data_IF_383243088153
#
_entry.id   IF_383243088153
#
_cell.length_a   1.000
_cell.length_b   1.000
_cell.length_c   1.000
_cell.angle_alpha   90.00
_cell.angle_beta   90.00
_cell.angle_gamma   90.00
#
_symmetry.space_group_name_H-M   'P 1'
#
loop_
_entity.id
_entity.type
_entity.pdbx_description
1 polymer ?
#
# COMPACT_ATOMS: atom_id res chain seq x y z
N UNK A 1 1.57 -19.96 12.95
CA UNK A 1 2.38 -20.19 11.38
C UNK A 1 3.15 -21.86 11.12
N UNK A 2 2.54 -22.60 10.45
CA UNK A 2 3.72 -24.15 10.42
C UNK A 2 3.39 -24.99 9.29
N UNK A 3 4.64 -25.09 8.74
CA UNK A 3 4.82 -25.95 7.45
C UNK A 3 4.16 -27.05 7.74
N UNK A 4 3.51 -28.31 6.73
CA UNK A 4 4.10 -29.11 6.25
C UNK A 4 3.66 -29.49 4.83
N UNK A 5 4.47 -30.80 3.54
CA UNK A 5 4.39 -30.85 2.53
C UNK A 5 3.03 -31.54 1.72
N UNK A 6 3.56 -31.83 0.15
CA UNK A 6 2.51 -32.26 -0.55
C UNK A 6 1.34 -32.51 -1.29
N UNK A 7 1.46 -31.76 -2.44
CA UNK A 7 0.56 -31.47 -3.77
C UNK A 7 -0.43 -30.77 -4.29
N UNK A 8 0.18 -30.12 -5.24
CA UNK A 8 0.03 -28.51 -5.52
C UNK A 8 -1.22 -28.28 -6.17
N UNK A 9 -1.67 -27.34 -5.57
CA UNK A 9 -3.37 -26.50 -6.39
C UNK A 9 -2.84 -25.67 -7.55
N UNK A 10 -2.98 -25.06 -8.63
CA UNK A 10 -2.34 -24.21 -9.15
C UNK A 10 -2.34 -22.80 -8.71
N UNK A 11 -1.66 -22.05 -8.50
CA UNK A 11 -1.99 -20.75 -7.72
C UNK A 11 -2.44 -19.97 -8.48
N UNK A 12 -3.37 -19.08 -8.67
CA UNK A 12 -4.01 -17.61 -8.93
C UNK A 12 -2.56 -16.95 -8.08
N UNK A 13 -1.24 -16.71 -8.51
CA UNK A 13 -0.15 -16.21 -7.99
C UNK A 13 -0.14 -15.18 -8.36
N UNK A 14 -0.40 -14.14 -7.46
CA UNK A 14 0.25 -12.78 -7.36
C UNK A 14 1.99 -13.04 -7.67
N UNK A 15 2.32 -12.68 -8.90
CA UNK A 15 3.48 -13.23 -9.30
C UNK A 15 4.78 -11.91 -8.71
N UNK A 16 5.09 -12.14 -7.68
CA UNK A 16 6.49 -11.64 -6.41
C UNK A 16 7.40 -11.80 -7.24
N UNK A 17 8.00 -11.17 -7.71
CA UNK A 17 9.37 -11.36 -8.67
C UNK A 17 10.45 -10.93 -7.78
N UNK A 18 11.58 -11.59 -7.98
CA UNK A 18 12.77 -11.08 -7.08
C UNK A 18 13.14 -9.46 -7.81
N UNK A 19 12.96 -8.87 -9.16
CA UNK A 19 12.67 -7.64 -10.07
C UNK A 19 11.78 -7.00 -9.13
N UNK A 20 10.74 -7.21 -8.02
CA UNK A 20 9.79 -5.82 -8.16
C UNK A 20 8.69 -6.17 -8.57
N UNK A 21 8.18 -6.91 -9.61
CA UNK A 21 7.07 -7.06 -10.38
C UNK A 21 5.93 -7.61 -9.32
N UNK A 22 4.81 -7.00 -9.10
CA UNK A 22 3.75 -6.97 -8.11
C UNK A 22 3.80 -6.05 -6.65
N UNK A 23 5.64 -5.97 -6.56
CA UNK A 23 5.31 -5.11 -5.44
C UNK A 23 4.37 -4.00 -4.95
N UNK A 24 4.65 -2.64 -6.36
CA UNK A 24 4.03 -1.46 -6.25
C UNK A 24 2.73 -1.34 -6.08
N UNK A 25 2.05 -2.38 -6.86
CA UNK A 25 0.64 -2.73 -6.72
C UNK A 25 0.05 -3.21 -5.25
N UNK A 26 0.47 -4.20 -4.85
CA UNK A 26 0.68 -4.57 -3.74
C UNK A 26 0.74 -3.22 -2.35
N UNK A 27 1.65 -2.78 -2.73
CA UNK A 27 2.14 -1.55 -1.43
C UNK A 27 0.66 -0.60 -1.97
N UNK A 28 0.20 -0.01 -2.97
CA UNK A 28 -0.73 1.23 -3.42
C UNK A 28 -2.32 -0.17 -2.54
N UNK A 29 -2.45 -1.28 -2.81
CA UNK A 29 -3.69 -1.87 -2.19
C UNK A 29 -3.56 -1.57 -0.72
N UNK A 30 -2.71 -1.92 0.01
CA UNK A 30 -2.34 -1.87 1.64
C UNK A 30 -2.55 -0.15 2.04
N UNK A 31 -2.11 0.61 0.99
CA UNK A 31 -2.30 2.55 1.23
C UNK A 31 -3.58 2.36 0.90
N UNK A 32 -4.44 1.67 0.18
CA UNK A 32 -6.03 1.85 0.24
C UNK A 32 -6.74 1.12 1.36
N UNK A 33 -6.08 -0.18 1.77
CA UNK A 33 -6.67 -0.54 3.08
C UNK A 33 -6.62 0.24 4.27
N UNK A 34 -5.35 1.08 4.10
CA UNK A 34 -5.02 1.95 5.19
C UNK A 34 -6.30 2.78 5.25
N UNK A 35 -6.49 3.82 3.89
CA UNK A 35 -7.06 4.59 4.47
C UNK A 35 -8.48 4.74 4.02
N UNK A 36 -9.09 3.56 3.94
CA UNK A 36 -10.39 2.94 4.12
C UNK A 36 -10.62 2.73 5.55
N UNK A 37 -9.85 1.40 5.99
CA UNK A 37 -10.03 0.72 7.07
C UNK A 37 -9.79 1.92 8.40
N UNK A 38 -8.93 3.88 7.93
CA UNK A 38 -9.13 4.54 9.15
C UNK A 38 -10.50 5.03 8.78
N UNK A 39 -11.46 4.86 8.21
CA UNK A 39 -12.99 5.74 8.16
C UNK A 39 -13.96 4.55 9.10
N UNK A 40 -13.15 2.86 9.16
CA UNK A 40 -14.65 2.26 9.51
C UNK A 40 -14.24 1.71 11.04
N UNK A 41 -12.61 1.85 11.37
CA UNK A 41 -12.07 1.17 12.53
C UNK A 41 -11.73 2.04 13.72
N UNK A 42 -11.38 3.65 12.91
CA UNK A 42 -11.43 4.60 13.34
C UNK A 42 -10.00 5.13 13.74
N UNK A 43 -9.56 6.12 13.23
CA UNK A 43 -8.06 6.98 13.20
C UNK A 43 -6.90 6.54 11.83
N UNK A 44 -6.39 7.65 11.40
CA UNK A 44 -5.29 7.64 10.02
C UNK A 44 -3.96 7.63 10.55
N UNK A 45 -4.06 7.27 11.80
CA UNK A 45 -2.84 7.61 12.70
C UNK A 45 -1.87 5.81 13.16
N UNK A 46 -2.43 4.96 12.51
CA UNK A 46 -1.86 3.37 12.55
C UNK A 46 -0.76 2.88 11.85
N UNK A 47 -0.43 2.45 12.18
CA UNK A 47 0.68 1.64 11.00
C UNK A 47 0.58 0.75 10.33
N UNK A 48 0.37 0.41 8.79
CA UNK A 48 0.22 -0.66 7.97
C UNK A 48 1.28 -1.17 8.29
N UNK A 49 1.50 -2.84 8.24
CA UNK A 49 2.91 -3.26 7.46
C UNK A 49 2.13 -4.51 6.91
N UNK A 50 2.49 -4.58 5.49
CA UNK A 50 2.18 -6.23 4.83
C UNK A 50 3.36 -7.03 4.79
N UNK A 51 3.40 -8.02 6.16
CA UNK A 51 4.41 -9.02 5.63
C UNK A 51 4.30 -9.88 4.85
N UNK A 52 5.24 -10.07 4.00
CA UNK A 52 5.21 -11.16 2.53
C UNK A 52 6.43 -12.47 2.76
N UNK A 53 5.21 -13.72 2.99
CA UNK A 53 5.77 -15.06 2.18
C UNK A 53 6.37 -14.70 1.03
N UNK A 54 7.70 -14.83 0.51
CA UNK A 54 7.97 -15.06 -1.13
C UNK A 54 9.03 -16.31 -1.04
N UNK A 55 9.18 -16.78 -2.22
CA UNK A 55 9.71 -18.04 -2.57
C UNK A 55 11.30 -17.69 -3.50
N UNK A 56 11.60 -16.46 -3.87
CA UNK A 56 13.24 -16.26 -3.99
C UNK A 56 13.72 -16.08 -2.90
N UNK A 57 14.89 -16.05 -3.11
CA UNK A 57 16.05 -16.18 -1.97
C UNK A 57 16.59 -14.60 -1.74
N UNK A 58 16.78 -13.64 -2.83
CA UNK A 58 17.08 -12.10 -3.22
C UNK A 58 16.57 -11.65 -3.90
N UNK A 59 16.74 -10.01 -4.09
CA UNK A 59 15.85 -9.21 -4.87
C UNK A 59 15.19 -7.85 -3.61
N UNK A 60 13.82 -7.34 -4.35
CA UNK A 60 12.75 -6.61 -3.67
C UNK A 60 12.69 -7.58 -2.21
N UNK A 61 13.00 -7.06 -1.48
CA UNK A 61 12.39 -7.21 0.00
C UNK A 61 11.67 -6.60 0.71
N UNK A 62 11.39 -5.33 0.57
CA UNK A 62 10.35 -4.34 1.17
C UNK A 62 10.20 -3.03 0.12
N UNK A 63 8.93 -2.44 0.13
CA UNK A 63 8.64 -0.68 -0.35
C UNK A 63 7.95 -0.09 0.59
N UNK A 64 8.15 1.07 0.42
CA UNK A 64 7.82 2.17 1.32
C UNK A 64 7.55 3.54 0.71
N UNK A 65 6.39 4.64 1.17
CA UNK A 65 6.75 5.87 1.11
C UNK A 65 7.54 7.01 1.51
N UNK A 66 7.85 7.32 0.67
CA UNK A 66 8.86 8.75 1.02
C UNK A 66 8.57 10.00 1.74
N UNK A 67 8.90 10.43 2.86
CA UNK A 67 8.16 11.47 3.36
C UNK A 67 8.32 12.83 2.55
N UNK A 68 7.78 13.10 2.16
CA UNK A 68 7.71 14.76 1.34
C UNK A 68 6.97 16.25 2.21
N UNK A 69 5.92 15.63 2.76
CA UNK A 69 5.44 17.00 3.18
C UNK A 69 5.10 16.59 4.85
N UNK A 70 5.41 17.57 5.61
CA UNK A 70 4.31 17.30 7.61
C UNK A 70 3.21 17.00 7.24
N UNK A 71 2.26 17.06 6.43
CA UNK A 71 0.99 16.36 6.43
C UNK A 71 0.97 14.79 6.83
N UNK A 72 0.26 14.94 7.61
CA UNK A 72 -0.03 13.47 8.05
C UNK A 72 -0.79 12.19 6.99
N UNK A 73 -0.15 11.54 6.25
CA UNK A 73 -0.69 10.76 5.12
C UNK A 73 -0.67 9.47 5.50
N UNK A 74 -1.50 8.86 5.37
CA UNK A 74 -1.06 7.25 5.65
C UNK A 74 -0.29 6.17 5.27
N UNK A 75 0.05 7.21 3.64
CA UNK A 75 1.14 6.92 3.24
C UNK A 75 2.31 6.33 3.79
N UNK A 76 2.70 7.38 4.50
CA UNK A 76 4.08 7.06 5.34
C UNK A 76 3.99 6.46 6.98
N UNK A 77 2.74 6.17 6.67
CA UNK A 77 2.98 4.86 8.23
C UNK A 77 2.32 3.29 7.51
N UNK A 78 2.52 3.08 5.92
CA UNK A 78 2.32 2.79 5.03
C UNK A 78 3.58 1.50 4.70
N UNK A 79 4.13 0.34 4.99
CA UNK A 79 5.14 -0.15 4.22
C UNK A 79 4.79 -1.88 3.95
N UNK A 80 5.89 -2.45 2.92
CA UNK A 80 5.44 -3.90 2.47
C UNK A 80 6.85 -4.44 2.99
N UNK A 81 7.40 -5.59 3.18
CA UNK A 81 7.99 -6.07 3.39
C UNK A 81 8.35 -8.18 3.95
N UNK A 82 9.75 -8.13 3.58
CA UNK A 82 9.53 -10.17 3.17
C UNK A 82 9.47 -10.45 4.82
N UNK A 83 8.27 -11.63 4.93
CA UNK A 83 8.02 -12.37 6.08
C UNK A 83 8.99 -13.62 6.38
N UNK A 84 10.55 -13.16 6.41
CA UNK A 84 11.48 -14.42 6.77
C UNK A 84 12.20 -14.30 8.24
N UNK A 85 11.85 -15.56 8.79
CA UNK A 85 12.37 -15.49 10.41
C UNK A 85 14.02 -16.45 10.35
N UNK A 86 14.24 -17.36 8.86
CA UNK A 86 14.98 -18.28 8.84
C UNK A 86 15.83 -18.17 7.64
N UNK A 87 17.19 -18.45 7.58
CA UNK A 87 18.43 -18.55 6.30
C UNK A 87 19.33 -17.39 6.54
N UNK A 88 19.23 -16.38 6.79
CA UNK A 88 20.53 -15.54 7.00
C UNK A 88 20.97 -15.79 8.29
N UNK A 89 22.54 -15.57 8.47
CA UNK A 89 23.02 -15.38 10.03
C UNK A 89 22.85 -14.22 10.51
N UNK A 90 22.08 -13.27 10.58
CA UNK A 90 22.23 -12.24 11.46
C UNK A 90 20.62 -12.42 12.16
N UNK A 91 20.26 -13.64 12.02
CA UNK A 91 18.80 -13.89 12.72
C UNK A 91 17.58 -12.77 12.27
N UNK A 92 17.00 -13.60 11.42
CA UNK A 92 15.80 -13.55 11.26
C UNK A 92 15.17 -12.33 10.83
N UNK A 93 15.34 -11.28 10.45
CA UNK A 93 15.33 -9.65 10.28
C UNK A 93 14.48 -9.32 10.39
N UNK A 94 13.02 -9.60 10.74
CA UNK A 94 11.11 -8.72 11.02
C UNK A 94 11.84 -7.32 11.21
N UNK A 95 12.93 -7.24 12.27
CA UNK A 95 13.37 -5.78 12.12
C UNK A 95 14.31 -5.24 11.45
N UNK A 96 15.18 -5.75 10.94
CA UNK A 96 16.13 -5.36 9.99
C UNK A 96 15.35 -4.81 8.43
N UNK A 97 14.01 -5.91 8.15
CA UNK A 97 13.50 -5.35 6.97
C UNK A 97 12.62 -4.51 7.57
N UNK A 98 11.97 -4.20 8.47
CA UNK A 98 11.58 -3.21 9.09
C UNK A 98 12.03 -2.00 9.39
N UNK A 99 13.72 -1.67 9.14
CA UNK A 99 14.58 -0.64 9.28
C UNK A 99 15.17 -0.80 7.62
N UNK A 100 15.16 -1.81 6.77
CA UNK A 100 15.38 -1.67 5.47
C UNK A 100 14.43 -1.56 4.56
N UNK A 101 13.22 -2.16 4.56
CA UNK A 101 12.18 -1.61 3.62
C UNK A 101 11.10 -0.77 4.23
N UNK A 102 11.75 -0.41 5.63
CA UNK A 102 11.55 1.12 6.53
C UNK A 102 11.97 2.23 6.17
N UNK A 103 13.43 2.29 5.89
CA UNK A 103 13.78 3.45 5.48
C UNK A 103 13.66 4.85 4.81
N UNK A 104 12.83 4.70 4.56
CA UNK A 104 12.59 5.74 3.61
C UNK A 104 10.85 5.98 4.38
N UNK A 105 10.26 4.86 4.89
CA UNK A 105 9.07 5.78 5.44
C UNK A 105 9.67 6.01 7.66
N UNK A 106 10.06 5.52 7.57
CA UNK A 106 11.11 6.24 9.32
C UNK A 106 12.30 6.73 9.35
N UNK A 107 13.14 6.84 8.26
CA UNK A 107 13.90 7.08 7.97
C UNK A 107 14.13 7.75 6.20
N UNK A 108 14.79 9.22 5.81
CA UNK A 108 14.36 9.80 4.86
C UNK A 108 15.38 8.99 4.01
N UNK A 109 15.48 9.22 2.71
CA UNK A 109 16.12 8.69 1.85
C UNK A 109 17.48 8.13 1.91
N UNK A 110 17.56 6.50 1.88
CA UNK A 110 18.31 5.62 2.37
C UNK A 110 19.99 6.40 2.72
N UNK A 111 20.15 6.05 4.32
CA UNK A 111 21.56 5.95 4.48
C UNK A 111 22.53 5.58 3.01
N UNK A 112 23.43 6.23 3.01
CA UNK A 112 24.07 6.52 1.50
C UNK A 112 25.44 4.83 1.49
N UNK A 113 24.89 3.78 1.33
CA UNK A 113 25.41 2.83 0.54
C UNK A 113 24.92 2.12 -0.90
N UNK A 114 25.99 3.27 -1.68
CA UNK A 114 26.37 2.90 -2.90
C UNK A 114 24.99 2.97 -4.07
N UNK A 115 24.83 3.88 -4.60
CA UNK A 115 24.62 3.84 -6.34
C UNK A 115 25.05 5.41 -6.82
N UNK A 116 24.88 6.08 -5.49
CA UNK A 116 25.84 7.55 -6.10
C UNK A 116 26.26 8.38 -5.23
N UNK A 117 28.14 8.45 -5.21
CA UNK A 117 28.48 9.54 -4.12
C UNK A 117 27.89 11.15 -3.45
N UNK A 118 26.64 11.33 -4.69
CA UNK A 118 26.42 12.76 -4.25
C UNK A 118 25.27 12.74 -3.04
N UNK A 119 24.89 11.70 -2.35
CA UNK A 119 23.84 11.70 -1.44
C UNK A 119 24.14 11.45 -0.06
N UNK A 120 25.63 11.33 -0.03
CA UNK A 120 25.99 11.28 1.43
C UNK A 120 25.99 12.50 1.91
N UNK A 121 25.68 12.25 3.34
CA UNK A 121 25.34 13.63 4.47
C UNK A 121 26.97 13.84 5.21
N UNK A 122 27.29 14.99 5.21
CA UNK A 122 28.77 15.32 5.58
C UNK A 122 29.12 14.19 7.00
N UNK A 123 28.23 13.92 7.95
CA UNK A 123 28.46 13.37 8.82
C UNK A 123 28.06 11.77 8.96
N UNK A 124 28.01 11.56 8.12
CA UNK A 124 27.74 9.49 8.06
C UNK A 124 29.65 9.38 7.70
N UNK A 125 30.27 9.10 8.59
CA UNK A 125 31.66 8.75 7.77
C UNK A 125 31.74 7.45 6.77
N UNK A 126 32.47 7.44 5.57
CA UNK A 126 32.55 6.33 4.39
C UNK A 126 32.12 4.75 4.74
N UNK A 127 31.72 4.53 6.06
CA UNK A 127 32.30 3.23 6.73
C UNK A 127 31.27 2.49 7.40
N UNK A 128 29.99 3.32 7.47
CA UNK A 128 28.29 3.29 8.32
C UNK A 128 28.83 2.36 9.50
N UNK A 129 29.46 3.33 10.42
CA UNK A 129 29.88 2.66 11.53
C UNK A 129 29.15 3.62 12.89
N UNK A 130 28.39 3.20 13.62
CA UNK A 130 27.63 3.51 14.71
C UNK A 130 28.44 4.25 15.47
N UNK A 131 27.93 5.22 16.00
CA UNK A 131 28.78 6.78 16.55
C UNK A 131 28.68 5.76 18.19
N UNK A 132 27.81 4.78 18.46
CA UNK A 132 27.43 4.49 20.11
C UNK A 132 27.81 3.48 20.01
N UNK A 133 27.70 2.17 20.92
CA UNK A 133 27.88 1.10 21.48
C UNK A 133 26.00 0.63 21.39
N UNK A 134 25.77 -0.33 20.67
CA UNK A 134 24.13 -1.19 21.18
C UNK A 134 24.22 -2.17 22.45
N UNK A 135 22.89 -2.13 23.00
CA UNK A 135 22.53 -3.00 24.10
C UNK A 135 21.44 -3.91 23.94
N UNK A 136 22.48 -5.60 23.47
CA UNK A 136 20.78 -6.38 23.09
C UNK A 136 20.24 -6.93 24.56
N UNK A 137 19.00 -6.63 24.85
CA UNK A 137 18.22 -7.01 26.00
C UNK A 137 17.92 -8.10 26.23
N UNK A 138 17.67 -9.03 24.77
CA UNK A 138 17.33 -10.73 24.68
C UNK A 138 18.60 -11.70 25.40
N UNK A 139 19.79 -11.42 24.66
CA UNK A 139 20.89 -11.92 24.82
C UNK A 139 21.59 -11.22 25.51
N UNK A 140 21.15 -9.79 26.44
CA UNK A 140 22.44 -9.40 27.26
C UNK A 140 23.51 -8.99 26.88
N UNK A 141 23.57 -8.36 25.72
CA UNK A 141 25.03 -8.27 25.02
C UNK A 141 25.38 -7.27 24.58
N UNK A 142 26.34 -6.46 24.26
CA UNK A 142 26.84 -5.49 24.12
C UNK A 142 27.29 -5.46 22.38
N UNK A 143 26.62 -4.54 21.59
CA UNK A 143 27.42 -4.00 20.12
C UNK A 143 27.67 -3.48 20.09
N UNK A 144 29.31 -3.48 19.57
CA UNK A 144 30.23 -2.89 19.38
C UNK A 144 30.07 -1.37 18.23
N UNK A 145 30.01 -0.54 18.17
CA UNK A 145 30.37 0.48 17.32
C UNK A 145 31.53 0.53 16.33
N UNK A 146 32.94 -0.24 16.46
CA UNK A 146 33.77 -0.65 15.55
C UNK A 146 33.54 -1.61 14.52
N UNK A 147 32.90 -2.82 15.17
CA UNK A 147 32.50 -4.40 14.60
C UNK A 147 30.88 -4.16 14.00
N UNK A 148 30.18 -3.86 14.00
CA UNK A 148 28.90 -3.70 13.96
C UNK A 148 28.37 -2.30 13.05
N UNK A 149 27.68 -2.89 12.00
CA UNK A 149 27.44 -1.58 10.63
C UNK A 149 26.35 -1.17 10.65
N UNK A 150 26.03 -0.15 10.55
CA UNK A 150 24.22 0.20 10.42
C UNK A 150 23.62 -0.61 9.07
N UNK A 151 22.27 -1.00 9.87
CA UNK A 151 21.27 -2.14 9.47
C UNK A 151 20.87 -1.73 7.77
N UNK A 152 21.08 -0.25 7.44
CA UNK A 152 21.35 0.04 6.27
C UNK A 152 22.12 -0.18 5.51
N UNK A 153 23.24 -0.17 5.83
CA UNK A 153 24.50 -0.17 5.43
C UNK A 153 25.32 -1.43 4.26
N UNK A 154 24.09 -2.68 4.21
CA UNK A 154 24.52 -3.39 3.62
C UNK A 154 25.49 -4.64 3.68
N UNK A 155 26.13 -4.54 4.99
CA UNK A 155 26.97 -4.74 5.55
C UNK A 155 26.69 -5.59 6.80
N UNK A 156 27.48 -6.32 7.32
CA UNK A 156 27.03 -7.48 8.28
C UNK A 156 28.71 -7.75 9.15
N UNK A 157 28.73 -7.96 10.52
CA UNK A 157 27.70 -7.96 11.26
C UNK A 157 26.45 -6.24 11.26
N UNK A 158 25.60 -6.17 11.64
CA UNK A 158 24.13 -5.51 11.43
C UNK A 158 23.39 -4.75 12.85
N UNK A 159 23.42 -4.04 13.06
CA UNK A 159 22.90 -3.97 13.87
C UNK A 159 22.64 -1.76 14.05
N UNK A 160 21.41 -1.30 14.89
CA UNK A 160 20.64 -0.21 14.21
C UNK A 160 21.47 0.72 15.17
N UNK A 161 21.88 1.69 14.22
CA UNK A 161 23.30 3.09 14.68
C UNK A 161 22.25 3.80 15.62
N UNK A 162 23.05 4.94 16.09
CA UNK A 162 21.99 6.06 16.69
C UNK A 162 21.63 6.68 15.35
N UNK A 163 22.14 7.10 14.42
CA UNK A 163 21.72 8.24 13.66
C UNK A 163 20.25 7.22 12.98
N UNK A 164 20.06 5.94 12.53
CA UNK A 164 18.25 5.28 12.02
C UNK A 164 17.90 5.54 13.41
N UNK A 165 18.01 4.73 14.47
CA UNK A 165 17.72 5.15 16.41
C UNK A 165 16.61 6.58 16.15
N UNK A 166 17.31 7.28 16.06
CA UNK A 166 17.25 8.87 16.24
C UNK A 166 16.29 9.61 14.84
N UNK A 167 16.37 8.70 13.72
CA UNK A 167 15.80 9.13 12.72
C UNK A 167 14.31 8.65 12.95
N UNK A 168 14.09 7.26 13.46
CA UNK A 168 12.83 6.36 14.28
C UNK A 168 12.06 7.48 14.96
N UNK A 169 12.99 7.57 16.11
CA UNK A 169 12.40 8.41 17.26
C UNK A 169 12.22 9.43 17.03
N UNK A 170 11.99 10.57 16.18
CA UNK A 170 11.89 12.02 15.53
C UNK A 170 10.55 11.80 14.58
N UNK A 171 10.51 10.82 13.75
CA UNK A 171 9.30 10.17 12.87
C UNK A 171 8.18 10.17 14.16
N UNK A 172 8.26 9.16 14.86
CA UNK A 172 7.55 8.95 16.01
C UNK A 172 6.75 9.86 16.93
N UNK A 173 7.96 10.89 17.06
CA UNK A 173 7.40 11.68 17.99
C UNK A 173 7.00 13.60 17.64
N UNK A 174 7.03 12.93 15.87
CA UNK A 174 6.94 14.16 15.38
C UNK A 174 7.81 15.58 15.08
N UNK A 175 9.02 15.49 16.08
CA UNK A 175 9.54 16.44 16.37
C UNK A 175 10.73 16.43 14.95
N UNK A 176 10.36 15.59 14.20
CA UNK A 176 11.16 15.74 13.01
C UNK A 176 10.91 16.48 11.58
N UNK A 177 9.63 17.09 12.02
CA UNK A 177 8.67 17.71 11.42
C UNK A 177 8.02 16.91 9.67
N UNK A 178 8.18 15.75 9.86
CA UNK A 178 7.98 15.15 8.80
C UNK A 178 6.31 14.55 9.43
N UNK A 179 5.82 14.23 10.51
CA UNK A 179 4.81 13.68 10.90
C UNK A 179 4.24 14.72 11.70
N UNK A 180 3.14 15.50 12.13
CA UNK A 180 2.41 15.90 13.05
C UNK A 180 1.56 15.04 13.38
N UNK A 181 1.91 13.85 14.35
CA UNK A 181 1.36 13.16 14.67
C UNK A 181 0.74 13.11 16.19
N UNK A 182 -0.98 12.60 16.53
CA UNK A 182 -1.52 12.42 18.31
C UNK A 182 -0.39 11.06 18.08
N UNK A 183 -0.87 10.66 19.46
CA UNK A 183 -0.49 9.41 19.77
C UNK A 183 -1.45 8.24 18.94
N UNK A 184 -0.95 7.06 18.67
CA UNK A 184 -1.05 5.82 17.72
C UNK A 184 -2.53 5.54 18.36
N UNK A 185 -2.98 5.54 19.63
CA UNK A 185 -4.72 4.99 20.43
C UNK A 185 -5.39 6.56 20.47
N UNK A 186 -4.80 7.92 19.87
CA UNK A 186 -5.43 9.17 20.02
C UNK A 186 -6.74 8.88 19.40
N UNK A 187 -7.78 9.87 20.10
CA UNK A 187 -9.34 9.42 19.85
C UNK A 187 -9.09 10.46 18.07
N UNK A 188 -9.62 10.13 17.23
CA UNK A 188 -10.07 10.50 15.98
C UNK A 188 -10.46 12.00 15.95
N UNK A 189 -9.34 12.94 15.32
CA UNK A 189 -9.05 14.04 15.59
C UNK A 189 -10.79 15.07 15.29
N UNK A 190 -11.43 15.65 16.64
CA UNK A 190 -12.87 16.01 16.96
C UNK A 190 -12.43 17.29 15.15
N UNK A 191 -13.22 17.40 14.36
CA UNK A 191 -13.32 17.94 13.03
C UNK A 191 -13.51 16.95 11.55
N UNK A 192 -12.80 15.88 12.08
CA UNK A 192 -12.56 15.26 10.76
C UNK A 192 -14.22 14.79 9.62
N UNK A 193 -13.95 14.78 8.45
CA UNK A 193 -15.38 14.63 7.50
C UNK A 193 -15.98 13.60 7.94
N UNK A 194 -17.42 13.38 8.19
CA UNK A 194 -17.82 12.00 8.30
C UNK A 194 -18.00 11.31 6.92
N UNK A 195 -17.70 10.03 6.98
CA UNK A 195 -18.02 8.79 5.66
C UNK A 195 -19.06 9.28 4.88
N UNK A 196 -18.80 9.15 3.84
CA UNK A 196 -19.49 9.40 2.83
C UNK A 196 -19.71 8.68 1.58
N UNK A 197 -19.67 8.36 0.66
CA UNK A 197 -20.12 7.86 -0.94
C UNK A 197 -18.63 8.43 -1.67
N UNK A 198 -17.79 7.61 -2.22
CA UNK A 198 -16.52 8.37 -2.65
C UNK A 198 -16.48 7.67 -3.73
N UNK A 199 -15.43 8.48 -4.62
CA UNK A 199 -15.04 7.09 -5.38
C UNK A 199 -13.39 7.56 -5.20
N UNK A 200 -12.75 5.95 -4.72
CA UNK A 200 -11.58 5.40 -4.72
C UNK A 200 -11.09 5.34 -5.65
N UNK A 201 -9.88 6.01 -5.93
CA UNK A 201 -9.00 5.88 -7.33
C UNK A 201 -7.67 5.82 -7.09
N UNK A 202 -7.18 4.95 -7.70
CA UNK A 202 -5.52 4.34 -7.64
C UNK A 202 -4.60 4.43 -8.49
N UNK A 203 -3.36 4.83 -8.71
CA UNK A 203 -2.45 4.76 -10.01
C UNK A 203 -1.34 4.70 -9.15
N UNK A 204 -0.30 4.40 -10.21
CA UNK A 204 1.24 4.22 -10.54
C UNK A 204 1.40 4.84 -11.60
N UNK A 205 2.49 5.87 -11.02
CA UNK A 205 3.56 6.34 -12.04
C UNK A 205 4.80 5.37 -11.93
N UNK A 206 4.83 5.22 -13.07
CA UNK A 206 6.16 4.06 -13.26
C UNK A 206 7.32 5.13 -14.40
N UNK A 207 8.37 4.67 -13.86
CA UNK A 207 10.14 5.34 -14.09
C UNK A 207 10.28 5.50 -15.46
N UNK A 208 9.18 5.02 -16.58
CA UNK A 208 9.35 5.29 -18.09
C UNK A 208 8.73 6.32 -17.96
N UNK A 209 7.82 7.13 -16.90
CA UNK A 209 6.79 7.82 -17.19
C UNK A 209 5.68 7.41 -17.96
N UNK A 210 5.25 5.95 -17.89
CA UNK A 210 4.11 5.22 -17.81
C UNK A 210 3.05 5.87 -16.64
N UNK A 211 1.95 6.19 -16.61
CA UNK A 211 1.05 6.09 -15.86
C UNK A 211 -0.31 4.79 -15.78
N UNK A 212 -0.51 4.17 -15.08
CA UNK A 212 -1.18 3.20 -15.17
C UNK A 212 -2.65 3.03 -13.49
N UNK A 213 -3.57 3.41 -14.42
CA UNK A 213 -4.54 3.62 -13.92
C UNK A 213 -5.00 2.17 -12.80
N UNK A 214 -5.42 1.89 -11.55
CA UNK A 214 -5.99 0.47 -11.80
C UNK A 214 -7.47 0.78 -11.19
N UNK A 215 -8.14 -0.55 -10.89
CA UNK A 215 -9.43 -0.23 -10.98
C UNK A 215 -9.90 0.21 -9.45
N UNK A 216 -11.04 1.52 -10.07
CA UNK A 216 -11.81 2.36 -9.48
C UNK A 216 -12.80 1.32 -8.35
N UNK A 217 -13.27 1.94 -7.15
CA UNK A 217 -14.12 1.74 -6.25
C UNK A 217 -15.37 2.51 -5.89
N UNK A 218 -16.26 2.66 -6.04
CA UNK A 218 -17.22 3.66 -5.25
C UNK A 218 -17.61 2.61 -4.03
N UNK A 219 -17.18 3.53 -2.90
CA UNK A 219 -17.31 3.20 -1.38
C UNK A 219 -17.99 4.18 -0.66
N UNK A 220 -17.87 3.69 0.60
CA UNK A 220 -18.54 4.94 1.50
C UNK A 220 -16.68 4.40 2.18
N UNK A 221 -16.07 6.03 2.00
CA UNK A 221 -15.37 6.00 3.36
C UNK A 221 -14.91 7.21 3.73
N UNK A 222 -14.28 7.91 4.05
CA UNK A 222 -13.88 9.45 4.85
C UNK A 222 -12.96 9.69 3.29
N UNK A 223 -13.57 11.63 3.12
CA UNK A 223 -12.71 11.64 1.66
C UNK A 223 -11.60 12.25 2.42
N UNK A 224 -10.34 11.51 1.14
CA UNK A 224 -9.41 12.20 1.40
C UNK A 224 -8.48 12.50 -0.51
N UNK A 225 -8.87 13.59 -0.45
CA UNK A 225 -8.16 14.51 -1.51
C UNK A 225 -6.86 14.81 -1.58
N UNK A 226 -6.07 14.41 -2.72
CA UNK A 226 -4.54 14.82 -2.46
C UNK A 226 -4.14 15.82 -3.69
N UNK A 227 -4.88 17.09 -2.85
CA UNK A 227 -4.11 18.04 -3.38
C UNK A 227 -2.83 18.75 -3.34
N UNK A 228 -2.31 18.93 -4.85
CA UNK A 228 -0.84 19.16 -4.63
C UNK A 228 -0.66 20.25 -5.57
N UNK A 229 0.79 21.10 -5.77
CA UNK A 229 1.03 22.06 -7.00
C UNK A 229 1.39 20.96 -8.24
N UNK A 230 0.48 19.95 -8.52
CA UNK A 230 1.13 19.49 -9.49
C UNK A 230 0.78 19.82 -11.42
N UNK A 231 1.13 19.56 -11.95
CA UNK A 231 0.81 19.79 -13.23
C UNK A 231 -0.12 18.52 -13.78
N UNK A 232 -0.42 17.33 -13.09
CA UNK A 232 -0.74 16.37 -13.44
C UNK A 232 -2.66 16.22 -12.72
N UNK A 233 -3.56 16.23 -13.57
CA UNK A 233 -4.96 16.34 -13.63
C UNK A 233 -5.76 14.17 -13.63
N UNK A 234 -6.66 14.21 -12.55
CA UNK A 234 -8.08 13.43 -12.80
C UNK A 234 -8.44 14.15 -13.60
N UNK A 235 -9.58 13.10 -14.69
CA UNK A 235 -10.52 13.56 -14.97
C UNK A 235 -12.02 12.70 -14.95
N UNK A 236 -12.83 12.47 -14.47
CA UNK A 236 -13.81 11.86 -14.68
C UNK A 236 -14.62 12.00 -15.97
N UNK A 237 -15.02 11.03 -16.54
CA UNK A 237 -16.01 11.24 -17.88
C UNK A 237 -17.24 10.64 -18.11
N UNK A 238 -18.28 11.27 -18.64
CA UNK A 238 -19.57 10.31 -18.97
C UNK A 238 -19.32 9.29 -20.08
N UNK A 239 -20.17 8.78 -20.37
CA UNK A 239 -20.28 7.43 -21.89
C UNK A 239 -20.35 8.47 -22.90
N UNK A 240 -20.06 9.67 -23.15
CA UNK A 240 -19.95 10.45 -23.99
C UNK A 240 -18.70 11.19 -24.35
N UNK A 241 -18.05 11.43 -23.14
CA UNK A 241 -16.34 11.69 -23.32
C UNK A 241 -16.87 12.92 -22.72
N UNK A 242 -17.66 13.43 -22.04
CA UNK A 242 -17.65 15.02 -21.57
C UNK A 242 -16.98 14.66 -20.14
N UNK A 243 -16.47 16.07 -19.67
CA UNK A 243 -16.08 16.04 -18.34
C UNK A 243 -16.98 16.12 -17.32
N UNK A 244 -16.95 14.96 -16.26
CA UNK A 244 -17.78 14.94 -15.30
C UNK A 244 -16.92 16.03 -14.21
N UNK A 245 -16.00 15.95 -13.86
CA UNK A 245 -15.24 16.69 -12.96
C UNK A 245 -13.92 16.64 -13.16
N UNK A 246 -12.58 17.26 -12.54
CA UNK A 246 -11.62 17.27 -12.34
C UNK A 246 -10.61 17.92 -10.88
N UNK A 247 -9.85 16.83 -10.93
CA UNK A 247 -9.25 17.13 -9.87
C UNK A 247 -7.34 16.74 -9.59
N UNK A 248 -7.14 18.13 -9.34
CA UNK A 248 -5.86 17.91 -9.25
C UNK A 248 -4.90 16.58 -8.30
N UNK A 249 -3.80 16.04 -8.91
CA UNK A 249 -3.06 14.81 -8.38
C UNK A 249 -1.87 15.25 -7.93
N UNK A 250 -1.34 14.95 -7.01
CA UNK A 250 -0.33 14.56 -6.36
C UNK A 250 0.49 12.83 -6.39
N UNK A 251 1.78 13.12 -6.77
CA UNK A 251 2.48 11.89 -6.98
C UNK A 251 3.04 11.35 -5.30
N UNK A 252 2.78 10.61 -4.79
CA UNK A 252 4.05 10.11 -3.55
C UNK A 252 5.16 9.31 -3.91
N UNK A 253 6.29 9.64 -3.74
CA UNK A 253 7.22 8.88 -3.64
C UNK A 253 7.56 7.91 -2.94
N UNK A 254 7.81 6.31 -4.16
CA UNK A 254 7.87 5.49 -3.21
C UNK A 254 9.55 5.01 -3.35
N UNK A 255 9.90 4.86 -2.09
CA UNK A 255 11.68 5.00 -1.84
C UNK A 255 11.75 3.08 -1.91
N UNK A 256 13.27 2.94 -2.52
CA UNK A 256 13.64 1.72 -2.52
C UNK A 256 12.90 1.02 -3.69
N UNK A 257 12.03 1.76 -4.88
CA UNK A 257 11.96 0.84 -6.23
C UNK A 257 12.93 0.01 -6.46
N UNK A 258 13.08 -1.26 -7.19
CA UNK A 258 14.00 -1.36 -8.23
C UNK A 258 14.13 -0.99 -9.29
N UNK A 259 12.87 -0.56 -9.96
CA UNK A 259 12.32 -0.08 -11.04
C UNK A 259 13.06 1.41 -11.33
N UNK A 260 12.99 2.00 -10.19
CA UNK A 260 13.51 3.88 -10.06
C UNK A 260 12.57 4.13 -9.19
N UNK A 261 12.17 5.73 -9.19
CA UNK A 261 11.68 6.65 -9.05
C UNK A 261 9.89 6.29 -8.99
N UNK A 262 9.65 5.22 -8.97
CA UNK A 262 7.83 4.98 -8.88
C UNK A 262 7.02 5.86 -8.08
N UNK A 263 5.99 6.67 -8.49
CA UNK A 263 5.14 7.35 -7.62
C UNK A 263 3.55 6.71 -7.48
N UNK A 264 2.97 6.92 -6.49
CA UNK A 264 1.46 6.46 -6.18
C UNK A 264 0.81 7.81 -5.67
N UNK A 265 -0.39 7.33 -6.37
CA UNK A 265 -1.52 7.95 -6.03
C UNK A 265 -2.81 6.88 -5.46
N UNK A 266 -3.14 7.78 -4.53
CA UNK A 266 -4.82 6.80 -3.31
C UNK A 266 -5.75 7.80 -3.06
N UNK A 267 -7.07 8.14 -3.20
CA UNK A 267 -7.63 9.28 -3.29
C UNK A 267 -9.24 8.49 -3.12
N UNK A 268 -9.90 9.57 -2.33
CA UNK A 268 -11.30 9.24 -2.07
C UNK A 268 -11.86 10.20 -2.17
N UNK A 269 -12.71 10.68 -3.32
CA UNK A 269 -13.43 11.85 -3.98
C UNK A 269 -14.42 11.58 -3.78
N UNK A 270 -15.19 12.54 -2.67
CA UNK A 270 -17.01 13.14 -2.60
C UNK A 270 -17.15 13.51 -3.50
N UNK A 271 -18.10 12.95 -4.65
CA UNK A 271 -18.54 13.42 -5.13
C UNK A 271 -20.33 13.09 -5.58
N UNK A 272 -21.03 13.69 -6.22
CA UNK A 272 -22.34 13.83 -5.82
C UNK A 272 -22.93 12.25 -6.59
N UNK A 273 -23.92 11.55 -6.35
CA UNK A 273 -24.59 10.51 -6.71
C UNK A 273 -24.94 10.51 -8.12
N UNK A 274 -25.17 11.80 -8.68
CA UNK A 274 -25.67 11.75 -9.98
C UNK A 274 -24.27 11.92 -10.92
N UNK A 275 -22.95 12.30 -10.39
CA UNK A 275 -21.94 12.19 -11.02
C UNK A 275 -21.13 10.64 -11.36
N UNK A 276 -21.46 9.95 -10.03
CA UNK A 276 -21.15 8.63 -9.83
C UNK A 276 -21.61 7.70 -10.43
N UNK A 277 -22.99 8.28 -10.81
CA UNK A 277 -23.95 7.12 -11.54
C UNK A 277 -23.62 7.47 -13.49
N UNK A 278 -23.53 8.70 -13.47
CA UNK A 278 -23.17 9.14 -14.68
C UNK A 278 -21.18 8.68 -14.89
N UNK A 279 -20.74 8.10 -14.06
CA UNK A 279 -18.83 8.08 -14.58
C UNK A 279 -18.88 6.84 -15.23
N UNK A 280 -17.90 6.94 -16.53
CA UNK A 280 -17.71 6.03 -17.21
C UNK A 280 -16.46 5.42 -17.78
N UNK A 281 -15.67 6.82 -17.36
CA UNK A 281 -14.30 7.20 -17.84
C UNK A 281 -13.64 7.63 -16.79
N UNK A 282 -12.26 7.21 -16.37
CA UNK A 282 -10.86 8.22 -15.77
C UNK A 282 -10.13 8.69 -16.46
N UNK A 283 -9.31 9.62 -16.90
CA UNK A 283 -8.06 9.45 -16.79
C UNK A 283 -7.46 10.71 -16.39
N UNK A 284 -5.75 10.15 -16.46
CA UNK A 284 -4.44 11.41 -15.99
C UNK A 284 -4.42 11.68 -17.15
N UNK A 285 -4.39 13.55 -17.02
CA UNK A 285 -3.81 13.95 -18.09
C UNK A 285 -2.98 14.93 -17.42
N UNK A 286 -1.76 15.39 -18.24
CA UNK A 286 -0.83 16.39 -17.97
C UNK A 286 -0.53 17.34 -19.37
N UNK A 287 -1.28 18.69 -19.00
CA UNK A 287 -1.52 19.36 -19.99
C UNK A 287 -2.84 18.88 -20.83
N UNK A 288 -2.51 19.00 -22.27
CA UNK A 288 -3.84 18.27 -22.93
C UNK A 288 -3.10 17.05 -23.61
N UNK A 289 -2.13 16.34 -22.97
CA UNK A 289 -1.35 14.80 -23.02
C UNK A 289 -2.75 13.79 -22.45
N UNK A 290 -3.47 13.10 -22.79
CA UNK A 290 -3.80 11.62 -21.63
C UNK A 290 -2.53 10.92 -21.52
N UNK A 291 -2.47 10.44 -20.19
CA UNK A 291 -1.62 9.82 -19.63
C UNK A 291 -1.57 8.76 -19.61
N UNK A 292 -2.97 8.37 -19.14
CA UNK A 292 -3.47 6.75 -18.86
C UNK A 292 -5.36 7.05 -19.08
N UNK A 293 -5.40 6.08 -19.37
CA UNK A 293 -7.19 6.11 -19.55
C UNK A 293 -7.68 4.89 -18.64
N UNK A 294 -9.13 4.76 -18.57
CA UNK A 294 -9.97 3.79 -17.84
C UNK A 294 -11.29 4.19 -18.05
N UNK A 295 -11.47 3.11 -18.59
CA UNK A 295 -13.19 3.28 -19.20
C UNK A 295 -14.05 1.93 -18.41
N UNK A 296 -15.38 1.73 -18.34
CA UNK A 296 -15.82 1.29 -17.40
C UNK A 296 -16.11 -0.65 -18.34
N UNK A 297 -15.99 -1.26 -18.22
CA UNK A 297 -16.61 -2.63 -19.09
C UNK A 297 -18.07 -2.47 -19.50
N UNK A 298 -18.88 -2.24 -18.54
CA UNK A 298 -19.91 -2.39 -18.63
C UNK A 298 -20.75 -1.01 -19.47
N UNK A 299 -20.16 0.17 -19.65
CA UNK A 299 -20.91 1.17 -20.29
C UNK A 299 -21.57 0.80 -21.02
N UNK A 300 -20.62 -0.17 -22.19
CA UNK A 300 -21.47 -0.59 -23.46
C UNK A 300 -22.08 -2.05 -23.68
N UNK A 301 -22.00 -2.71 -22.53
CA UNK A 301 -22.59 -4.27 -22.25
C UNK A 301 -23.86 -4.73 -21.85
N UNK A 302 -24.55 -5.25 -22.48
CA UNK A 302 -26.00 -5.54 -21.84
C UNK A 302 -25.35 -6.60 -20.73
N UNK A 303 -24.89 -6.41 -19.25
CA UNK A 303 -24.01 -7.27 -18.79
C UNK A 303 -24.97 -8.36 -17.87
N UNK A 304 -25.14 -9.27 -18.30
CA UNK A 304 -25.51 -10.53 -17.93
C UNK A 304 -24.88 -10.86 -16.39
N UNK A 305 -25.60 -10.14 -15.52
CA UNK A 305 -25.17 -10.09 -13.79
C UNK A 305 -25.14 -11.48 -13.37
N UNK A 306 -23.43 -12.19 -13.48
CA UNK A 306 -23.11 -13.53 -12.96
C UNK A 306 -22.88 -12.95 -10.86
N UNK A 307 -23.84 -13.41 -10.16
CA UNK A 307 -23.52 -13.29 -8.95
C UNK A 307 -22.74 -14.11 -8.31
N UNK A 308 -21.71 -12.88 -7.54
CA UNK A 308 -20.68 -13.85 -7.27
C UNK A 308 -20.50 -14.53 -6.47
N UNK A 309 -19.71 -15.66 -5.74
CA UNK A 309 -19.90 -16.54 -4.92
C UNK A 309 -19.04 -16.55 -4.05
N UNK A 310 -19.22 -16.91 -2.45
CA UNK A 310 -18.55 -16.90 -1.52
C UNK A 310 -18.41 -18.27 -0.89
N UNK A 311 -17.57 -19.47 -1.18
CA UNK A 311 -17.26 -20.68 -0.56
C UNK A 311 -16.74 -20.33 0.37
N UNK A 312 -16.99 -20.66 1.99
CA UNK A 312 -16.38 -21.67 3.30
C UNK A 312 -15.57 -22.96 2.70
N UNK A 313 -14.01 -22.56 2.50
CA UNK A 313 -13.31 -23.85 2.20
C UNK A 313 -12.42 -23.92 3.99
N UNK A 314 -12.80 -23.76 5.35
CA UNK A 314 -12.12 -24.09 6.42
C UNK A 314 -12.81 -22.84 7.23
N UNK A 315 -12.79 -22.90 8.47
CA UNK A 315 -12.82 -21.73 9.47
C UNK A 315 -12.46 -20.59 9.25
N UNK A 316 -11.39 -20.40 8.89
CA UNK A 316 -10.16 -18.89 8.68
C UNK A 316 -10.03 -19.12 6.90
N UNK A 317 -10.52 -19.87 5.99
CA UNK A 317 -10.43 -19.71 4.95
C UNK A 317 -11.85 -19.47 4.16
N UNK A 318 -11.49 -18.68 3.16
CA UNK A 318 -13.29 -18.14 2.35
C UNK A 318 -12.85 -18.28 1.29
N UNK A 319 -13.33 -18.62 -0.13
CA UNK A 319 -12.81 -18.70 -1.53
C UNK A 319 -13.70 -18.14 -2.14
N UNK A 320 -13.33 -16.90 -2.60
CA UNK A 320 -14.43 -16.02 -3.62
C UNK A 320 -14.41 -15.75 -5.14
N UNK A 321 -15.19 -16.31 -5.81
CA UNK A 321 -15.26 -16.38 -7.46
C UNK A 321 -16.47 -15.31 -7.83
N UNK A 322 -16.19 -14.26 -9.39
CA UNK A 322 -16.33 -13.12 -9.80
C UNK A 322 -15.92 -13.46 -11.18
N UNK A 323 -16.94 -12.92 -11.86
CA UNK A 323 -16.58 -12.73 -13.44
C UNK A 323 -15.39 -11.68 -13.91
N UNK A 324 -14.16 -12.18 -14.07
CA UNK A 324 -12.94 -10.81 -13.77
C UNK A 324 -12.79 -10.57 -15.02
N UNK A 325 -13.64 -10.91 -15.96
CA UNK A 325 -13.57 -10.31 -17.74
C UNK A 325 -14.92 -8.87 -17.96
N UNK A 326 -16.27 -8.75 -16.35
CA UNK A 326 -16.69 -7.56 -16.24
C UNK A 326 -15.86 -6.73 -15.48
N UNK A 327 -15.48 -7.77 -14.14
CA UNK A 327 -15.27 -6.90 -13.29
C UNK A 327 -13.69 -7.48 -12.57
N UNK A 328 -12.59 -6.54 -13.23
CA UNK A 328 -11.28 -6.91 -13.50
C UNK A 328 -10.80 -6.75 -11.83
N UNK A 329 -11.94 -6.17 -11.17
CA UNK A 329 -11.07 -6.18 -9.33
C UNK A 329 -12.34 -5.94 -8.47
N UNK A 330 -12.24 -6.81 -7.32
CA UNK A 330 -13.18 -6.66 -6.02
C UNK A 330 -12.27 -6.30 -4.73
N UNK A 331 -12.99 -5.44 -3.90
CA UNK A 331 -12.91 -4.86 -2.69
C UNK A 331 -13.83 -5.66 -2.15
N UNK A 332 -13.01 -6.33 -0.78
CA UNK A 332 -13.88 -7.32 0.34
C UNK A 332 -13.52 -6.84 1.69
N UNK A 333 -14.83 -6.60 2.23
CA UNK A 333 -14.85 -6.02 3.53
C UNK A 333 -16.03 -7.39 4.40
N UNK A 334 -15.32 -6.91 5.93
CA UNK A 334 -16.38 -7.83 6.82
C UNK A 334 -17.58 -7.04 6.85
N UNK A 335 -18.40 -7.43 6.85
CA UNK A 335 -19.98 -6.86 7.13
C UNK A 335 -20.18 -6.46 8.19
N UNK A 336 -19.42 -6.80 9.29
CA UNK A 336 -20.26 -6.29 10.87
C UNK A 336 -18.99 -5.89 11.06
N UNK A 337 -17.99 -5.73 11.22
CA UNK A 337 -16.88 -4.57 11.05
C UNK A 337 -16.50 -3.49 10.34
N UNK A 338 -16.63 -3.33 8.66
CA UNK A 338 -16.53 -2.78 8.17
C UNK A 338 -14.99 -2.90 7.62
N UNK A 339 -13.91 -3.64 8.01
CA UNK A 339 -12.99 -4.08 7.91
C UNK A 339 -12.46 -4.25 6.04
N UNK A 340 -11.44 -3.83 5.65
CA UNK A 340 -11.50 -3.92 4.05
C UNK A 340 -10.59 -5.55 4.46
N UNK A 341 -10.81 -6.77 4.30
CA UNK A 341 -10.02 -7.81 4.26
C UNK A 341 -9.04 -8.07 3.01
N UNK A 342 -9.22 -7.76 1.82
CA UNK A 342 -8.40 -7.78 0.83
C UNK A 342 -9.06 -6.63 -0.30
N UNK A 343 -8.47 -6.44 -1.36
CA UNK A 343 -8.19 -6.34 -2.56
C UNK A 343 -7.86 -7.15 -4.00
N UNK A 344 -8.80 -7.33 -4.66
CA UNK A 344 -8.52 -8.94 -4.96
C UNK A 344 -8.84 -8.66 -6.94
N UNK A 345 -7.58 -9.60 -7.81
CA UNK A 345 -8.04 -9.93 -8.99
C UNK A 345 -7.83 -10.93 -9.39
N UNK A 346 -7.89 -11.39 -10.72
CA UNK A 346 -8.51 -12.33 -11.47
C UNK A 346 -9.14 -13.56 -11.11
N UNK A 347 -10.76 -13.14 -10.76
CA UNK A 347 -11.97 -13.63 -10.51
C UNK A 347 -12.36 -14.76 -9.67
N UNK A 348 -10.87 -15.27 -9.42
CA UNK A 348 -11.04 -16.78 -8.63
C UNK A 348 -9.76 -16.29 -7.30
N UNK A 349 -10.37 -16.07 -5.92
CA UNK A 349 -9.41 -15.85 -5.02
C UNK A 349 -9.54 -16.35 -3.74
N UNK A 350 -8.49 -16.88 -2.92
CA UNK A 350 -8.48 -17.42 -1.61
C UNK A 350 -7.98 -16.33 -0.52
N UNK A 351 -8.95 -16.02 0.14
CA UNK A 351 -8.50 -14.77 1.58
C UNK A 351 -8.78 -15.82 2.78
N UNK A 352 -7.54 -15.19 3.83
CA UNK A 352 -8.01 -15.65 5.35
C UNK A 352 -9.40 -14.75 5.77
N UNK A 353 -10.42 -15.48 5.77
CA UNK A 353 -11.03 -14.07 6.96
C UNK A 353 -12.30 -15.28 8.01
N UNK A 354 -12.57 -15.15 9.22
CA UNK A 354 -13.45 -15.89 10.32
C UNK A 354 -14.61 -15.18 10.28
N UNK A 355 -15.02 -13.80 9.48
CA UNK A 355 -16.24 -13.42 9.42
C UNK A 355 -17.59 -14.44 9.00
N UNK A 356 -18.71 -14.15 9.03
CA UNK A 356 -19.87 -14.83 8.46
C UNK A 356 -20.43 -14.02 7.06
N UNK A 357 -20.41 -12.72 7.52
CA UNK A 357 -21.03 -11.58 6.19
C UNK A 357 -19.96 -11.17 5.32
N UNK A 358 -19.79 -11.13 4.35
CA UNK A 358 -18.78 -9.94 3.61
C UNK A 358 -19.59 -9.30 2.80
N UNK A 359 -19.13 -8.29 2.32
CA UNK A 359 -19.45 -6.98 1.39
C UNK A 359 -18.56 -7.12 0.63
N UNK A 360 -19.09 -7.31 -1.07
CA UNK A 360 -18.34 -7.49 -2.24
C UNK A 360 -18.28 -6.76 -3.00
N UNK A 361 -17.53 -6.05 -3.28
CA UNK A 361 -17.53 -4.80 -3.93
C UNK A 361 -17.13 -4.90 -5.18
N UNK A 362 -17.63 -5.36 -6.69
CA UNK A 362 -17.04 -5.50 -7.97
C UNK A 362 -16.84 -4.20 -8.58
N UNK A 363 -15.60 -3.72 -9.61
CA UNK A 363 -15.22 -3.25 -10.11
C UNK A 363 -15.21 -2.75 -11.41
N UNK A 364 -15.70 -2.46 -12.01
CA UNK A 364 -15.88 -2.72 -13.72
C UNK A 364 -14.76 -2.18 -14.02
N UNK A 365 -14.11 -1.55 -13.37
CA UNK A 365 -12.85 -0.20 -13.90
C UNK A 365 -13.25 1.03 -13.28
N UNK A 366 -14.25 1.36 -13.54
CA UNK A 366 -14.58 2.51 -13.45
C UNK A 366 -16.01 2.74 -12.41
N UNK A 367 -16.73 2.44 -12.72
CA UNK A 367 -17.99 1.94 -11.41
C UNK A 367 -17.72 0.82 -11.14
N UNK A 368 -18.69 0.71 -9.86
CA UNK A 368 -18.75 -0.98 -8.94
C UNK A 368 -20.03 -1.29 -8.65
N UNK A 369 -20.10 -2.72 -8.57
CA UNK A 369 -21.38 -3.48 -7.93
C UNK A 369 -21.28 -3.86 -6.79
N UNK A 370 -22.08 -3.32 -5.27
CA UNK A 370 -22.05 -4.44 -3.90
C UNK A 370 -22.99 -5.81 -3.93
N UNK A 371 -22.59 -6.61 -3.58
CA UNK A 371 -23.12 -7.85 -2.85
C UNK A 371 -23.13 -8.17 -1.92
N UNK A 372 -23.69 -8.30 -0.83
CA UNK A 372 -23.79 -9.09 0.44
C UNK A 372 -23.60 -10.84 0.14
N UNK A 373 -22.46 -10.96 0.94
CA UNK A 373 -22.63 -12.49 0.47
C UNK A 373 -22.25 -12.98 1.95
N UNK A 374 -23.18 -14.15 2.29
CA UNK A 374 -22.96 -14.92 3.71
C UNK A 374 -23.19 -16.43 3.23
N UNK A 375 -21.34 -17.05 2.65
CA UNK A 375 -21.48 -18.38 2.58
C UNK A 375 -22.27 -19.14 3.80
N UNK A 376 -22.37 -20.38 3.15
CA UNK A 376 -22.91 -21.58 3.77
C UNK A 376 -21.39 -22.14 4.97
N UNK A 377 -21.25 -22.84 6.51
CA UNK A 377 -20.89 -23.16 6.83
C UNK A 377 -20.36 -24.35 6.35
#
# INVERSE_FOLDING_TARGET
MWRSPSEPPSPPRWSWAPDGTGWSTLLTELAAKHQLDASSLGGSDRYYYGALSVDYGSGVAGLGYVPSSPSSSFYYRTAIGWDKTSGYSDGGLFPSLRARGGGTTWAGPTAPVAASPALIPPTLTPAATLASGGYDSVFNALHSPFTDKDIMGYCTPNWVSDYVYKQILDFRNGTGGFLAGSAEDAPAAKGQSPARDCLLVRGILHDDGGVELLPAFRTVTRPFEQAGPGDHVLRGLDPKGATLFTQALEWVEVGCSPKGQERHFVMALPLDAAVLDALAGLQVVKGDKTLASLRSMTASARVVTATPEAQRLSADKLQLTWDAGIHPAALVRDADTGEVLAILSGGRQTITATGKRFDLVLSDGVASHAHRLEPAN
#
